data_IF_929595538061
#
_entry.id   IF_929595538061
#
_cell.length_a   1.000
_cell.length_b   1.000
_cell.length_c   1.000
_cell.angle_alpha   90.00
_cell.angle_beta   90.00
_cell.angle_gamma   90.00
#
_symmetry.space_group_name_H-M   'P 1'
#
loop_
_entity.id
_entity.type
_entity.pdbx_description
1 polymer ?
#
# COMPACT_ATOMS: atom_id res chain seq x y z
N UNK A 1 10.59 7.04 9.98
CA UNK A 1 10.20 8.31 10.22
C UNK A 1 8.42 7.53 10.67
N UNK A 2 8.08 7.87 12.01
CA UNK A 2 6.77 7.33 12.20
C UNK A 2 5.80 8.41 11.91
N UNK A 3 4.36 8.74 10.97
CA UNK A 3 3.72 9.17 10.81
C UNK A 3 2.67 9.11 11.81
N UNK A 4 2.51 10.06 13.08
CA UNK A 4 1.35 9.89 13.51
C UNK A 4 0.45 9.15 14.32
N UNK A 5 0.41 8.80 15.67
CA UNK A 5 -0.33 7.59 16.22
C UNK A 5 -1.11 8.29 17.58
N UNK A 6 -1.96 8.74 17.03
CA UNK A 6 -2.93 9.52 18.26
C UNK A 6 -3.93 8.33 18.84
N UNK A 7 -3.55 7.24 19.53
CA UNK A 7 -5.06 6.52 19.92
C UNK A 7 -5.68 6.94 20.26
N UNK A 8 -7.22 7.12 20.38
CA UNK A 8 -8.14 7.70 20.91
C UNK A 8 -9.27 6.33 21.87
N UNK A 9 -8.66 6.01 22.83
CA UNK A 9 -9.52 4.66 23.47
C UNK A 9 -10.71 5.53 24.07
N UNK A 10 -11.09 6.38 23.56
CA UNK A 10 -12.94 6.59 23.83
C UNK A 10 -13.38 7.31 21.75
N UNK A 11 -12.46 7.58 21.28
CA UNK A 11 -12.59 8.63 20.07
C UNK A 11 -12.21 8.32 19.16
N UNK A 12 -12.17 8.95 18.31
CA UNK A 12 -11.53 8.50 16.21
C UNK A 12 -10.06 8.52 16.59
N UNK A 13 -9.75 7.17 16.44
CA UNK A 13 -8.14 7.14 16.14
C UNK A 13 -7.73 8.20 14.76
N UNK A 14 -6.31 8.52 15.37
CA UNK A 14 -5.68 9.52 14.12
C UNK A 14 -5.26 8.83 13.03
N UNK A 15 -5.50 9.52 11.63
CA UNK A 15 -4.57 9.35 10.27
C UNK A 15 -3.48 8.94 10.66
N UNK A 16 -3.16 8.36 10.07
CA UNK A 16 -1.50 7.54 9.32
C UNK A 16 -0.88 8.79 8.77
N UNK A 17 0.77 8.87 8.77
CA UNK A 17 1.49 10.53 8.16
C UNK A 17 1.13 9.73 6.13
N UNK A 18 2.00 10.89 5.92
CA UNK A 18 2.05 11.05 4.33
C UNK A 18 3.23 11.50 4.21
N UNK A 19 4.11 10.84 3.28
CA UNK A 19 5.48 11.13 2.24
C UNK A 19 5.33 10.90 0.96
N UNK A 20 5.81 11.85 0.31
CA UNK A 20 5.93 12.31 -1.13
C UNK A 20 7.55 12.66 -1.32
N UNK A 21 7.96 11.61 -2.26
CA UNK A 21 9.21 11.83 -2.65
C UNK A 21 8.73 11.99 -4.42
N UNK A 22 9.55 13.07 -4.73
CA UNK A 22 9.07 13.64 -6.42
C UNK A 22 10.75 14.25 -7.11
N UNK A 23 11.11 13.66 -7.95
CA UNK A 23 11.98 14.31 -8.85
C UNK A 23 11.34 15.04 -9.70
N UNK A 24 11.35 16.47 -10.23
CA UNK A 24 10.53 17.16 -10.80
C UNK A 24 10.95 17.05 -12.18
N UNK A 25 9.76 16.78 -12.97
CA UNK A 25 9.42 16.66 -14.78
C UNK A 25 9.95 17.40 -15.38
N UNK A 26 9.78 18.95 -14.85
CA UNK A 26 9.72 19.94 -15.60
C UNK A 26 11.10 20.70 -16.41
N UNK A 27 12.28 19.91 -15.85
CA UNK A 27 13.41 20.74 -16.44
C UNK A 27 13.89 19.40 -17.29
N UNK A 28 14.50 19.91 -18.30
CA UNK A 28 15.18 18.62 -19.09
C UNK A 28 16.09 17.68 -18.69
N UNK A 29 16.14 16.39 -18.18
CA UNK A 29 17.05 15.67 -17.41
C UNK A 29 18.21 15.43 -18.15
N UNK A 30 19.57 16.25 -17.91
CA UNK A 30 20.63 15.90 -18.00
C UNK A 30 21.14 15.03 -17.20
N UNK A 31 21.19 13.78 -17.36
CA UNK A 31 21.68 12.54 -16.45
C UNK A 31 20.33 11.65 -15.61
N UNK A 32 21.38 10.93 -14.66
CA UNK A 32 20.65 10.02 -14.30
C UNK A 32 19.52 10.33 -13.20
N UNK A 33 18.37 10.73 -12.86
CA UNK A 33 17.37 11.06 -12.07
C UNK A 33 16.64 10.05 -11.32
N UNK A 34 17.06 9.65 -10.47
CA UNK A 34 16.55 8.26 -9.45
C UNK A 34 15.93 8.90 -8.13
N UNK A 35 14.69 8.29 -7.59
CA UNK A 35 14.21 8.50 -6.54
C UNK A 35 14.48 7.29 -5.46
N UNK A 36 15.17 7.23 -4.42
CA UNK A 36 15.11 6.39 -3.27
C UNK A 36 14.76 6.46 -2.23
N UNK A 37 13.93 5.22 -1.88
CA UNK A 37 13.80 4.98 -0.33
C UNK A 37 14.76 3.82 -0.05
N UNK A 38 15.37 4.15 1.32
CA UNK A 38 16.41 2.38 1.71
C UNK A 38 15.61 2.71 3.46
N UNK A 39 15.00 3.67 3.74
CA UNK A 39 14.46 4.07 4.76
C UNK A 39 12.95 2.77 5.64
N UNK A 40 12.98 2.42 6.94
CA UNK A 40 11.91 2.18 7.21
C UNK A 40 10.84 3.27 7.78
N UNK A 41 9.79 3.59 7.30
CA UNK A 41 8.92 4.27 6.80
C UNK A 41 7.51 3.37 7.51
N UNK A 42 7.03 4.00 8.36
CA UNK A 42 5.84 3.80 9.07
C UNK A 42 4.22 4.79 8.64
N UNK A 43 3.35 4.72 8.36
CA UNK A 43 1.84 5.17 8.06
C UNK A 43 0.69 5.07 8.49
N UNK A 44 0.96 4.20 9.57
CA UNK A 44 -0.05 3.11 10.08
C UNK A 44 -0.99 4.10 10.76
N UNK A 45 -2.43 4.13 10.90
CA UNK A 45 -3.43 4.81 11.28
C UNK A 45 -3.30 4.59 12.88
N UNK A 46 -3.96 5.17 14.17
CA UNK A 46 -3.75 4.95 14.85
C UNK A 46 -5.67 4.22 15.63
N UNK A 47 -5.50 3.78 16.28
CA UNK A 47 -6.55 2.89 16.84
C UNK A 47 -7.78 3.55 18.06
N UNK A 48 -8.85 3.65 17.81
CA UNK A 48 -9.68 4.20 18.47
C UNK A 48 -11.54 3.28 18.62
N UNK A 49 -12.17 4.19 18.88
CA UNK A 49 -14.06 3.67 18.35
C UNK A 49 -14.50 3.94 17.10
N UNK A 50 -14.11 4.73 16.38
CA UNK A 50 -13.60 4.56 14.74
C UNK A 50 -12.30 4.79 15.20
N UNK A 51 -11.92 3.80 13.85
CA UNK A 51 -10.12 3.88 13.75
C UNK A 51 -9.89 4.97 12.53
N UNK A 52 -8.28 5.03 13.23
CA UNK A 52 -7.68 5.99 11.67
C UNK A 52 -7.42 5.55 11.00
N UNK A 53 -7.92 6.55 9.49
CA UNK A 53 -7.22 5.89 8.65
C UNK A 53 -5.25 5.66 7.89
N UNK A 54 -4.85 4.78 7.41
CA UNK A 54 -3.97 4.28 7.31
C UNK A 54 -2.81 5.44 6.19
N UNK A 55 -1.94 5.75 6.06
CA UNK A 55 -1.22 6.92 5.80
C UNK A 55 -1.32 6.95 4.42
N UNK A 56 0.08 7.45 3.73
CA UNK A 56 0.25 7.10 2.11
C UNK A 56 1.82 7.86 1.52
N UNK A 57 2.63 6.60 0.81
CA UNK A 57 3.79 6.93 -0.06
C UNK A 57 3.52 7.22 -0.91
N UNK A 58 4.51 8.31 -1.87
CA UNK A 58 4.26 8.13 -2.87
C UNK A 58 6.24 8.43 -3.15
N UNK A 59 6.38 7.32 -4.13
CA UNK A 59 8.08 7.72 -4.83
C UNK A 59 7.92 7.67 -6.01
N UNK A 60 8.02 8.81 -6.82
CA UNK A 60 8.34 8.99 -8.10
C UNK A 60 9.63 9.78 -8.60
N UNK A 61 9.65 8.47 -9.35
CA UNK A 61 11.55 9.09 -9.78
C UNK A 61 11.18 8.74 -11.74
N UNK A 62 12.10 9.90 -12.13
CA UNK A 62 11.94 10.03 -13.70
C UNK A 62 12.55 8.65 -14.50
N UNK A 63 13.66 8.82 -13.73
CA UNK A 63 14.74 7.30 -14.53
C UNK A 63 14.57 6.05 -13.86
N UNK A 64 14.27 6.25 -12.55
CA UNK A 64 14.31 5.11 -11.73
C UNK A 64 14.04 5.14 -10.25
N UNK A 65 12.61 4.77 -9.81
CA UNK A 65 12.09 4.70 -8.79
C UNK A 65 12.44 3.24 -7.90
N UNK A 66 13.56 3.48 -6.55
CA UNK A 66 13.93 2.41 -5.96
C UNK A 66 13.89 2.40 -4.61
N UNK A 67 13.13 1.04 -4.03
CA UNK A 67 12.75 0.79 -2.53
C UNK A 67 13.34 -0.13 -2.42
N UNK A 68 14.37 -0.18 -1.40
CA UNK A 68 15.04 -0.78 -0.19
C UNK A 68 14.45 -1.00 0.87
N UNK A 69 13.75 -0.18 1.59
CA UNK A 69 13.47 -0.05 2.71
C UNK A 69 12.19 -0.82 2.91
N UNK A 70 11.48 -0.47 4.14
CA UNK A 70 10.21 -0.91 4.74
C UNK A 70 9.21 -0.29 4.73
N UNK A 71 8.09 -0.55 4.01
CA UNK A 71 6.67 0.50 3.95
C UNK A 71 6.02 -0.30 4.57
N UNK A 72 5.26 0.54 5.75
CA UNK A 72 4.06 -0.21 6.54
C UNK A 72 3.46 0.89 6.16
N UNK A 73 2.17 0.59 5.83
CA UNK A 73 0.89 1.31 5.90
C UNK A 73 -0.77 0.62 6.55
N UNK A 74 -1.14 0.17 7.67
CA UNK A 74 -2.00 0.06 8.19
C UNK A 74 -2.94 0.58 8.62
N UNK A 75 -4.70 0.30 8.12
CA UNK A 75 -5.50 0.84 8.99
C UNK A 75 -5.18 0.88 10.67
N UNK A 76 -5.79 1.36 11.54
CA UNK A 76 -6.13 1.67 13.19
C UNK A 76 -7.28 0.50 13.35
N UNK A 77 -7.34 0.15 14.46
CA UNK A 77 -8.21 -1.00 14.92
C UNK A 77 -9.36 -0.25 15.64
N UNK A 78 -10.44 -1.07 15.90
CA UNK A 78 -11.47 -0.28 16.77
C UNK A 78 -13.03 -1.31 15.99
N UNK A 79 -14.10 -0.24 16.80
CA UNK A 79 -15.15 -1.19 16.82
C UNK A 79 -15.75 -1.15 15.16
N UNK A 80 -15.44 0.18 14.25
CA UNK A 80 -14.99 -0.20 12.73
C UNK A 80 -14.16 0.05 12.60
N UNK A 81 -13.27 -1.10 11.67
CA UNK A 81 -11.87 -0.62 11.49
C UNK A 81 -11.30 0.08 10.38
N UNK A 82 -10.32 0.51 10.91
CA UNK A 82 -9.95 1.88 10.20
C UNK A 82 -9.23 1.68 8.39
N UNK A 83 -9.92 2.03 7.64
CA UNK A 83 -9.24 1.78 6.28
C UNK A 83 -7.92 2.02 6.40
N UNK A 84 -7.38 0.76 5.57
CA UNK A 84 -5.93 1.06 5.32
C UNK A 84 -5.30 1.89 4.26
N UNK A 85 -4.40 1.79 3.46
CA UNK A 85 -4.63 2.54 2.08
C UNK A 85 -5.27 2.63 1.07
N UNK A 86 -6.34 4.30 1.57
CA UNK A 86 -7.32 4.45 0.83
C UNK A 86 -7.45 4.97 -0.74
N UNK A 87 -8.24 4.43 -1.75
CA UNK A 87 -7.92 5.19 -3.11
C UNK A 87 -8.11 6.83 -3.55
N UNK A 88 -8.14 7.44 -2.52
CA UNK A 88 -7.95 8.24 -2.75
C UNK A 88 -7.21 9.32 -2.15
N UNK A 89 -5.72 8.90 -2.76
CA UNK A 89 -4.21 9.32 -2.25
C UNK A 89 -3.62 8.48 -1.27
N UNK A 90 -4.28 7.60 0.03
CA UNK A 90 -3.61 6.30 0.45
C UNK A 90 -3.28 5.16 -0.25
N UNK A 91 -1.83 5.18 -0.16
CA UNK A 91 -1.46 3.77 -1.42
C UNK A 91 0.14 3.57 -0.90
N UNK A 92 0.65 2.76 -1.20
CA UNK A 92 2.17 3.00 -1.67
C UNK A 92 2.48 2.76 -3.00
N UNK A 93 2.56 4.19 -3.74
CA UNK A 93 3.41 4.28 -5.46
C UNK A 93 4.35 4.61 -5.24
N UNK A 94 5.13 3.46 -5.83
CA UNK A 94 6.11 3.23 -6.66
C UNK A 94 6.04 3.45 -8.56
N UNK A 95 6.61 5.16 -8.45
CA UNK A 95 6.03 5.71 -9.71
C UNK A 95 7.65 5.60 -10.67
N UNK A 96 7.68 5.28 -12.02
CA UNK A 96 8.78 6.09 -12.74
C UNK A 96 7.96 5.95 -14.20
N UNK A 97 8.98 7.00 -14.74
CA UNK A 97 8.64 7.41 -16.45
C UNK A 97 10.10 5.94 -17.31
N UNK A 98 10.56 5.22 -16.80
CA UNK A 98 11.63 4.08 -16.89
C UNK A 98 10.96 3.15 -15.80
N UNK A 99 11.83 2.84 -15.16
CA UNK A 99 12.19 1.57 -14.21
C UNK A 99 11.30 1.62 -12.78
N UNK A 100 10.95 0.68 -12.40
CA UNK A 100 10.60 0.43 -11.17
C UNK A 100 11.19 -0.29 -10.10
N UNK A 101 12.23 -0.64 -9.17
CA UNK A 101 13.14 -1.56 -8.77
C UNK A 101 12.80 -1.35 -7.13
N UNK A 102 11.59 -2.37 -6.94
CA UNK A 102 11.35 -2.90 -5.46
C UNK A 102 12.71 -4.06 -5.08
N UNK A 103 13.14 -3.73 -4.11
CA UNK A 103 13.48 -4.72 -3.04
C UNK A 103 13.52 -4.80 -1.86
N UNK A 104 12.87 -4.16 -1.19
CA UNK A 104 12.13 -3.87 -0.46
C UNK A 104 10.91 -4.22 0.41
N UNK A 105 10.49 -4.44 1.46
CA UNK A 105 9.43 -4.64 1.88
C UNK A 105 8.40 -4.02 1.98
N UNK A 106 7.22 -4.58 1.28
CA UNK A 106 5.96 -3.63 1.50
C UNK A 106 4.68 -4.00 2.35
N UNK A 107 4.07 -3.50 3.56
CA UNK A 107 3.31 -3.81 4.04
C UNK A 107 1.84 -2.86 4.33
N UNK A 108 0.70 -3.20 3.75
CA UNK A 108 -0.43 -2.78 3.90
C UNK A 108 -1.64 -3.48 4.28
N UNK A 109 -2.86 -2.90 4.49
CA UNK A 109 -3.72 -3.44 5.08
C UNK A 109 -4.94 -2.65 6.04
N UNK A 110 -6.15 -3.25 5.94
CA UNK A 110 -7.53 -2.44 6.66
C UNK A 110 -7.18 -3.12 8.15
N UNK A 111 -7.56 -1.77 8.88
CA UNK A 111 -7.50 -2.28 10.37
C UNK A 111 -8.57 -3.43 10.89
N UNK A 112 -8.59 -4.22 12.03
CA UNK A 112 -9.70 -5.02 12.55
C UNK A 112 -10.58 -3.61 13.00
N UNK A 113 -11.98 -4.63 12.50
CA UNK A 113 -12.99 -4.21 13.58
C UNK A 113 -14.08 -5.17 14.33
N UNK A 114 -14.45 -4.88 15.24
CA UNK A 114 -15.69 -5.44 16.16
C UNK A 114 -16.86 -6.18 15.50
N UNK A 115 -17.41 -5.21 14.31
CA UNK A 115 -18.30 -5.03 13.89
C UNK A 115 -18.16 -5.24 12.42
N UNK A 116 -17.35 -4.51 11.58
CA UNK A 116 -16.89 -4.40 10.88
C UNK A 116 -15.37 -3.73 10.30
N UNK A 117 -14.68 -4.57 9.50
CA UNK A 117 -13.39 -4.62 8.88
C UNK A 117 -13.60 -3.64 8.28
N UNK A 118 -11.86 -2.86 8.25
CA UNK A 118 -10.92 -1.81 7.56
C UNK A 118 -11.53 -2.05 5.99
N UNK A 119 -11.14 -1.17 5.14
CA UNK A 119 -10.35 -1.00 4.03
C UNK A 119 -9.14 -1.93 3.56
N UNK A 120 -9.00 -2.49 2.92
CA UNK A 120 -7.59 -3.38 2.48
C UNK A 120 -6.85 -2.35 2.28
N UNK A 121 -5.68 -2.19 1.85
CA UNK A 121 -4.53 -1.31 1.34
C UNK A 121 -4.74 -1.67 -0.10
N UNK A 122 -3.70 -0.73 -0.48
CA UNK A 122 -3.50 -0.59 -2.13
C UNK A 122 -1.66 -0.63 -2.76
N UNK A 123 -1.29 -1.30 -2.88
CA UNK A 123 0.14 -0.73 -3.51
C UNK A 123 0.37 -1.23 -4.83
N UNK A 124 0.51 0.52 -5.59
CA UNK A 124 0.92 0.00 -6.92
C UNK A 124 1.75 0.71 -7.47
N UNK A 125 2.73 -0.14 -8.28
CA UNK A 125 4.23 -0.06 -8.90
C UNK A 125 3.47 0.36 -10.88
N UNK A 126 4.19 1.09 -11.25
CA UNK A 126 4.15 1.61 -12.90
C UNK A 126 5.54 1.98 -13.12
N UNK A 127 5.59 1.26 -14.01
CA UNK A 127 6.93 2.04 -14.63
C UNK A 127 6.66 1.97 -16.43
N UNK A 128 7.48 3.15 -17.20
CA UNK A 128 6.96 3.52 -17.98
C UNK A 128 8.16 2.62 -19.11
N UNK A 129 8.90 1.89 -18.86
CA UNK A 129 9.59 0.46 -19.34
C UNK A 129 9.13 -0.65 -18.71
N UNK A 130 9.92 -0.68 -17.50
CA UNK A 130 9.93 -2.00 -16.39
C UNK A 130 9.69 -2.18 -14.79
N UNK A 131 8.67 -2.43 -14.22
CA UNK A 131 8.23 -3.13 -12.79
C UNK A 131 9.88 -4.36 -12.77
N UNK A 132 10.23 -3.99 -12.29
CA UNK A 132 11.27 -5.64 -11.12
C UNK A 132 10.91 -5.05 -9.72
N UNK A 133 9.85 -6.61 -9.34
CA UNK A 133 9.76 -6.55 -7.80
C UNK A 133 10.70 -7.63 -7.68
N UNK A 134 11.00 -7.66 -6.57
CA UNK A 134 11.80 -8.76 -5.83
C UNK A 134 12.04 -9.06 -4.42
N UNK A 135 10.88 -8.57 -3.78
CA UNK A 135 11.06 -8.44 -2.23
C UNK A 135 9.51 -8.91 -2.02
N UNK A 136 9.13 -9.03 -0.85
CA UNK A 136 7.51 -9.64 -0.26
C UNK A 136 6.66 -7.87 -0.17
N UNK A 137 5.37 -8.47 -1.21
CA UNK A 137 4.54 -7.34 -1.03
C UNK A 137 4.08 -7.98 -0.43
N UNK A 138 2.80 -7.69 0.83
CA UNK A 138 1.88 -8.05 1.77
C UNK A 138 0.94 -7.21 2.01
N UNK A 139 -0.69 -7.19 1.75
CA UNK A 139 -1.75 -6.71 1.80
C UNK A 139 -3.34 -7.40 2.20
N UNK A 140 -3.23 -7.39 3.34
CA UNK A 140 -4.07 -7.65 4.07
C UNK A 140 -5.59 -6.72 3.87
N UNK A 141 -6.91 -7.47 3.73
CA UNK A 141 -8.15 -7.06 4.06
C UNK A 141 -8.34 -6.62 5.26
N UNK A 142 -9.21 -5.64 5.51
CA UNK A 142 -9.94 -5.41 7.27
C UNK A 142 -10.53 -6.49 7.45
N UNK A 143 -10.20 -7.24 8.67
CA UNK A 143 -10.46 -8.08 9.31
C UNK A 143 -11.88 -7.51 10.55
N UNK A 144 -12.67 -8.73 10.96
CA UNK A 144 -13.10 -8.56 11.96
C UNK A 144 -13.86 -10.00 12.70
N UNK A 145 -14.49 -9.52 13.68
CA UNK A 145 -15.42 -10.62 14.37
C UNK A 145 -17.28 -10.87 13.47
N UNK A 146 -17.48 -9.95 12.99
CA UNK A 146 -18.39 -9.87 12.47
C UNK A 146 -18.89 -9.99 11.03
N UNK A 147 -18.65 -8.42 10.11
CA UNK A 147 -18.27 -8.66 8.75
C UNK A 147 -17.26 -8.17 8.10
N UNK A 148 -16.20 -8.86 6.95
CA UNK A 148 -15.19 -8.41 6.61
C UNK A 148 -15.03 -7.03 5.79
N UNK A 149 -13.73 -6.34 5.68
CA UNK A 149 -14.28 -5.30 5.25
C UNK A 149 -13.23 -5.38 3.58
N UNK A 150 -13.39 -4.80 2.91
CA UNK A 150 -12.34 -4.66 1.39
C UNK A 150 -10.72 -5.71 1.62
N UNK A 151 -10.87 -6.29 0.86
CA UNK A 151 -9.40 -7.01 0.21
C UNK A 151 -8.75 -5.56 0.06
N UNK A 152 -7.16 -6.35 0.10
CA UNK A 152 -6.20 -6.19 -0.40
C UNK A 152 -5.83 -5.69 -1.71
N UNK A 153 -4.94 -4.68 -2.55
CA UNK A 153 -4.97 -4.83 -4.04
C UNK A 153 -3.66 -4.34 -4.12
N UNK A 154 -3.25 -5.53 -4.89
CA UNK A 154 -1.71 -5.00 -5.59
C UNK A 154 -1.62 -4.95 -6.98
N UNK A 155 -1.17 -4.13 -8.11
CA UNK A 155 -1.13 -3.29 -8.78
C UNK A 155 0.29 -3.47 -9.49
N UNK A 156 0.71 -4.16 -10.25
CA UNK A 156 2.34 -3.54 -11.14
C UNK A 156 2.32 -3.90 -12.39
N UNK A 157 2.12 -2.55 -12.86
CA UNK A 157 2.20 -2.77 -14.27
C UNK A 157 3.49 -1.90 -15.38
N UNK A 158 3.91 -2.15 -16.08
CA UNK A 158 4.92 -2.38 -16.99
C UNK A 158 4.29 -1.50 -18.50
N UNK A 159 4.95 -0.14 -19.07
CA UNK A 159 4.01 0.05 -20.73
C UNK A 159 4.91 -1.01 -21.59
N UNK A 160 6.07 -1.14 -21.88
CA UNK A 160 7.53 -1.30 -22.71
C UNK A 160 7.54 -2.86 -22.36
N UNK A 161 7.90 -3.65 -20.99
CA UNK A 161 8.60 -4.58 -20.96
C UNK A 161 7.84 -5.09 -19.65
N UNK A 162 7.31 -6.58 -19.98
CA UNK A 162 6.54 -7.38 -19.27
C UNK A 162 6.99 -7.08 -17.75
N UNK A 163 6.42 -7.08 -16.81
CA UNK A 163 6.60 -7.00 -15.16
C UNK A 163 7.32 -7.85 -15.43
N UNK A 164 8.35 -8.03 -14.24
CA UNK A 164 9.40 -9.56 -13.46
C UNK A 164 9.36 -9.40 -11.80
N UNK A 165 8.44 -10.31 -11.57
CA UNK A 165 8.16 -10.26 -10.61
C UNK A 165 8.89 -11.55 -9.64
N UNK A 166 9.44 -11.38 -8.88
CA UNK A 166 10.52 -12.83 -8.02
C UNK A 166 10.26 -12.83 -6.72
N UNK A 167 9.34 -11.83 -6.31
CA UNK A 167 9.14 -11.35 -4.57
C UNK A 167 7.64 -12.19 -4.49
N UNK A 168 7.36 -12.42 -3.32
CA UNK A 168 6.36 -12.97 -2.52
C UNK A 168 4.82 -11.89 -3.04
N UNK A 169 4.24 -12.31 -3.74
CA UNK A 169 3.05 -11.09 -3.30
C UNK A 169 1.68 -11.88 -2.82
N UNK A 170 1.38 -11.41 -1.30
CA UNK A 170 0.21 -11.97 -0.71
C UNK A 170 -0.76 -10.99 -0.43
N UNK A 171 -1.70 -11.16 -0.84
CA UNK A 171 -3.43 -10.24 -1.16
C UNK A 171 -4.36 -11.25 -0.18
N UNK A 172 -4.72 -10.94 1.10
CA UNK A 172 -6.31 -11.40 1.62
C UNK A 172 -7.24 -10.81 1.42
N UNK A 173 -8.62 -11.15 1.44
CA UNK A 173 -9.54 -10.67 1.49
C UNK A 173 -9.60 -9.80 2.53
N UNK A 174 -10.99 -9.49 3.09
CA UNK A 174 -11.69 -8.53 4.36
C UNK A 174 -12.19 -10.57 5.09
N UNK A 175 -11.81 -10.74 6.21
CA UNK A 175 -12.09 -11.95 6.90
C UNK A 175 -13.63 -11.69 8.08
N UNK A 176 -14.89 -11.95 7.74
CA UNK A 176 -15.51 -11.92 9.31
C UNK A 176 -16.42 -13.01 9.34
N UNK A 177 -16.41 -13.19 10.78
CA UNK A 177 -17.08 -14.31 11.61
C UNK A 177 -18.36 -15.44 10.93
N UNK A 178 -19.15 -13.82 10.51
CA UNK A 178 -20.50 -13.76 10.06
C UNK A 178 -20.63 -13.66 8.65
N UNK A 179 -19.84 -12.74 8.10
CA UNK A 179 -20.28 -12.55 6.61
C UNK A 179 -18.36 -11.73 5.94
N UNK A 180 -18.03 -12.95 5.13
CA UNK A 180 -16.47 -12.34 4.40
C UNK A 180 -16.79 -11.32 3.95
N UNK A 181 -15.82 -10.26 3.60
CA UNK A 181 -15.86 -9.06 2.80
C UNK A 181 -15.56 -9.29 1.31
N UNK A 182 -14.76 -8.46 0.62
CA UNK A 182 -14.44 -8.36 -0.55
C UNK A 182 -13.11 -9.03 -1.02
N UNK A 183 -12.89 -9.91 -1.82
CA UNK A 183 -11.45 -10.75 -2.23
C UNK A 183 -10.27 -9.49 -2.59
N UNK A 184 -8.87 -10.15 -2.16
CA UNK A 184 -7.88 -9.09 -2.45
C UNK A 184 -7.51 -9.38 -4.19
N UNK A 185 -6.98 -8.60 -4.57
CA UNK A 185 -6.69 -8.90 -5.95
C UNK A 185 -5.10 -8.73 -6.42
N UNK A 186 -4.75 -9.15 -7.18
CA UNK A 186 -3.63 -9.17 -7.47
C UNK A 186 -3.38 -8.81 -9.51
N UNK A 187 -2.80 -7.57 -9.56
CA UNK A 187 -2.91 -7.50 -10.93
C UNK A 187 -1.63 -7.54 -11.88
N UNK A 188 -0.79 -7.65 -12.67
CA UNK A 188 0.50 -8.04 -13.56
C UNK A 188 -0.07 -7.26 -14.54
N UNK A 189 0.56 -6.49 -15.10
CA UNK A 189 0.54 -6.01 -16.97
C UNK A 189 -1.09 -5.85 -17.05
N UNK A 190 -2.25 -5.76 -16.32
CA UNK A 190 -3.64 -5.64 -16.72
C UNK A 190 -4.08 -6.75 -16.60
N UNK A 191 -3.48 -8.04 -16.71
CA UNK A 191 -4.04 -9.26 -15.88
C UNK A 191 -4.37 -9.66 -14.73
N UNK A 192 -5.38 -10.34 -14.27
CA UNK A 192 -5.74 -10.45 -12.30
C UNK A 192 -5.40 -11.91 -12.91
N UNK A 193 -4.28 -12.20 -11.76
CA UNK A 193 -3.83 -13.32 -11.31
C UNK A 193 -3.79 -13.41 -9.88
N UNK A 194 -4.95 -13.07 -9.08
CA UNK A 194 -5.39 -13.78 -8.23
C UNK A 194 -5.38 -15.15 -7.99
N UNK A 195 -4.85 -15.08 -6.65
CA UNK A 195 -4.61 -17.48 -6.61
C UNK A 195 -6.11 -17.54 -6.36
N UNK A 196 -6.24 -18.43 -7.02
CA UNK A 196 -7.88 -18.92 -6.62
C UNK A 196 -7.63 -19.99 -4.94
#
# INVERSE_FOLDING_TARGET
MNGGTGDGAAGVGGPGGWAFFWTDIRYGHDGLVVAENSAALDFSGGDGYVAGPGGAFLLYGYNEANNSGVITGLGGDGVIGGPGLVLNWGGVYLLSSYDVLNTGVIKGGGGFGDIQGGFGGIVSMFAGNQVKNKASIAVNGGNSDSVGGLGGRISLRSELVPTSNTGALKVFGGNGVQADGAIGIVEIDGVDVTPL
#
